data_IF_428547949945
#
_entry.id   IF_428547949945
#
_cell.length_a   1.000
_cell.length_b   1.000
_cell.length_c   1.000
_cell.angle_alpha   90.00
_cell.angle_beta   90.00
_cell.angle_gamma   90.00
#
_symmetry.space_group_name_H-M   'P 1'
#
loop_
_entity.id
_entity.type
_entity.pdbx_description
1 polymer ?
#
# COMPACT_ATOMS: atom_id res chain seq x y z
N UNK A 1 -0.91 -8.69 19.82
CA UNK A 1 -0.27 -8.11 18.47
C UNK A 1 -1.77 -8.14 17.60
N UNK A 2 -1.94 -6.98 17.47
CA UNK A 2 -3.75 -7.34 16.38
C UNK A 2 -3.52 -6.57 14.67
N UNK A 3 -3.69 -7.20 14.25
CA UNK A 3 -3.47 -7.39 13.18
C UNK A 3 -4.92 -7.06 12.06
N UNK A 4 -4.74 -5.88 11.86
CA UNK A 4 -6.58 -5.34 11.45
C UNK A 4 -6.52 -6.26 9.24
N UNK A 5 -7.00 -6.81 9.59
CA UNK A 5 -7.57 -7.17 7.80
C UNK A 5 -8.52 -6.87 7.46
N UNK A 6 -8.92 -6.30 6.12
CA UNK A 6 -10.00 -5.49 5.22
C UNK A 6 -10.22 -6.73 4.52
N UNK A 7 -11.47 -7.62 4.59
CA UNK A 7 -12.10 -8.63 3.84
C UNK A 7 -11.99 -8.06 2.44
N UNK A 8 -12.38 -8.22 1.01
CA UNK A 8 -12.59 -8.09 -0.52
C UNK A 8 -13.65 -7.39 -0.65
N UNK A 9 -14.85 -7.51 0.52
CA UNK A 9 -16.24 -7.05 0.14
C UNK A 9 -16.30 -5.69 1.07
N UNK A 10 -15.19 -5.50 1.87
CA UNK A 10 -15.26 -4.01 2.33
C UNK A 10 -15.34 -3.01 1.90
N UNK A 11 -15.90 -1.78 1.66
CA UNK A 11 -15.03 -0.90 1.19
C UNK A 11 -14.88 0.42 2.47
N UNK A 12 -13.95 0.79 2.46
CA UNK A 12 -13.59 2.16 2.83
C UNK A 12 -13.36 3.26 2.30
N UNK A 13 -13.76 4.63 2.98
CA UNK A 13 -14.01 5.75 2.51
C UNK A 13 -13.46 6.57 3.66
N UNK A 14 -12.43 6.96 3.29
CA UNK A 14 -12.28 8.24 5.17
C UNK A 14 -10.83 8.03 5.49
N UNK A 15 -10.30 8.26 7.02
CA UNK A 15 -8.98 8.15 6.99
C UNK A 15 -9.05 6.77 8.30
N UNK A 16 -8.12 6.27 7.94
CA UNK A 16 -7.95 4.96 8.50
C UNK A 16 -6.24 4.89 9.61
N UNK A 17 -6.32 5.32 10.67
CA UNK A 17 -4.92 5.12 11.21
C UNK A 17 -4.80 3.58 12.44
N UNK A 18 -3.85 2.81 11.90
CA UNK A 18 -3.46 1.73 13.17
C UNK A 18 -2.10 2.21 13.18
N UNK A 19 -1.79 1.60 14.54
CA UNK A 19 -0.73 0.84 15.01
C UNK A 19 -0.35 -0.10 15.26
N UNK A 20 -0.34 -1.54 14.16
CA UNK A 20 -0.67 -2.56 13.75
C UNK A 20 0.13 -3.16 12.54
N UNK A 21 -0.04 -3.74 12.11
CA UNK A 21 0.08 -4.54 10.73
C UNK A 21 -1.18 -4.16 9.88
N UNK A 22 -1.62 -3.86 9.28
CA UNK A 22 -2.87 -3.69 8.01
C UNK A 22 -2.66 -4.66 6.58
N UNK A 23 -3.64 -5.77 6.68
CA UNK A 23 -3.81 -6.39 5.50
C UNK A 23 -5.00 -6.11 5.06
N UNK A 24 -4.55 -5.10 3.32
CA UNK A 24 -5.92 -5.20 2.84
C UNK A 24 -6.15 -6.07 1.49
N UNK A 25 -7.35 -6.62 1.27
CA UNK A 25 -7.62 -7.11 0.51
C UNK A 25 -9.01 -6.76 -0.07
N UNK A 26 -9.83 -5.52 0.03
CA UNK A 26 -10.91 -5.17 -0.28
C UNK A 26 -10.46 -3.87 -1.26
N UNK A 27 -11.10 -2.82 -1.05
CA UNK A 27 -11.20 -1.19 -1.70
C UNK A 27 -11.15 -0.13 -0.32
N UNK A 28 -9.95 0.04 -0.50
CA UNK A 28 -9.99 1.73 0.71
C UNK A 28 -9.63 3.03 -0.41
N UNK A 29 -10.57 3.70 -0.04
CA UNK A 29 -10.47 5.26 -0.84
C UNK A 29 -10.12 6.21 0.31
N UNK A 30 -9.24 6.72 -0.03
CA UNK A 30 -8.59 7.73 1.73
C UNK A 30 -7.25 7.87 2.14
N UNK A 31 -6.86 8.27 3.31
CA UNK A 31 -6.06 8.06 3.98
C UNK A 31 -5.61 6.87 4.84
N UNK A 32 -4.17 6.41 4.88
CA UNK A 32 -3.68 4.92 5.10
C UNK A 32 -2.74 5.24 5.93
N UNK A 33 -2.84 5.39 7.36
CA UNK A 33 -1.62 5.51 8.25
C UNK A 33 -1.86 4.19 8.87
N UNK A 34 -0.48 3.34 9.08
CA UNK A 34 0.22 2.31 9.64
C UNK A 34 1.58 2.32 10.19
N UNK A 35 1.98 1.44 10.73
CA UNK A 35 3.23 0.92 10.80
C UNK A 35 3.71 0.05 9.73
N UNK A 36 2.99 -1.33 9.63
CA UNK A 36 3.57 -2.00 8.56
C UNK A 36 1.82 -1.97 7.51
N UNK A 37 2.01 -2.08 6.09
CA UNK A 37 0.26 -1.85 5.45
C UNK A 37 1.14 -3.38 4.41
N UNK A 38 0.20 -4.12 3.98
CA UNK A 38 0.03 -4.82 3.01
C UNK A 38 -0.79 -5.23 2.27
N UNK A 39 -0.64 -4.84 0.67
CA UNK A 39 -1.67 -4.92 0.14
C UNK A 39 -1.92 -6.07 -0.33
N UNK A 40 -3.05 -7.10 -0.60
CA UNK A 40 -2.96 -8.30 -1.42
C UNK A 40 -3.22 -8.15 -2.68
N UNK A 41 -3.10 -9.40 -3.39
CA UNK A 41 -3.84 -9.50 -5.08
C UNK A 41 -4.90 -8.87 -5.40
N UNK A 42 -5.71 -8.93 -4.43
CA UNK A 42 -7.21 -8.10 -4.50
C UNK A 42 -7.49 -7.18 -4.10
N UNK A 43 -6.96 -6.19 -3.48
CA UNK A 43 -6.84 -5.21 -2.56
C UNK A 43 -6.38 -3.92 -3.91
N UNK A 44 -7.00 -3.18 -3.88
CA UNK A 44 -6.98 -1.59 -3.90
C UNK A 44 -6.97 -0.80 -2.84
N UNK A 45 -6.26 0.08 -3.98
CA UNK A 45 -6.12 1.46 -2.52
C UNK A 45 -5.99 2.84 -3.97
N UNK A 46 -6.87 3.76 -3.30
CA UNK A 46 -6.88 5.10 -3.94
C UNK A 46 -7.02 5.53 -3.22
N UNK A 47 -5.99 6.77 -3.23
CA UNK A 47 -5.34 7.89 -2.13
C UNK A 47 -4.30 7.82 -1.49
N UNK A 48 -3.62 8.19 -0.40
CA UNK A 48 -2.64 8.64 0.32
C UNK A 48 -2.19 7.46 1.28
N UNK A 49 -1.31 6.70 1.13
CA UNK A 49 -0.60 5.60 2.29
C UNK A 49 0.60 5.92 2.74
N UNK A 50 0.11 6.30 4.18
CA UNK A 50 1.94 6.37 4.87
C UNK A 50 2.04 4.62 5.76
N UNK A 51 3.19 4.36 6.07
CA UNK A 51 3.57 3.19 6.84
C UNK A 51 5.14 3.54 6.71
N UNK A 52 5.95 3.22 7.49
CA UNK A 52 7.00 2.59 7.62
C UNK A 52 7.40 1.47 6.77
N UNK A 53 6.72 0.44 6.65
CA UNK A 53 6.91 -0.89 5.66
C UNK A 53 5.65 -1.43 5.06
N UNK A 54 5.81 -1.04 3.77
CA UNK A 54 4.77 -1.23 2.81
C UNK A 54 4.75 -2.21 2.02
N UNK A 55 4.07 -3.47 1.85
CA UNK A 55 4.17 -4.65 0.99
C UNK A 55 2.49 -4.12 -0.14
N UNK A 56 3.22 -4.55 -1.16
CA UNK A 56 2.32 -4.02 -2.11
C UNK A 56 2.17 -5.44 -3.42
N UNK A 57 1.21 -6.33 -3.40
CA UNK A 57 0.81 -7.59 -4.30
C UNK A 57 -0.30 -6.90 -5.20
N UNK A 58 -0.95 -5.99 -5.05
CA UNK A 58 -2.20 -5.77 -5.38
C UNK A 58 -2.35 -4.32 -6.47
N UNK A 59 -3.10 -3.78 -6.59
CA UNK A 59 -3.00 -2.33 -7.07
C UNK A 59 -3.04 -0.85 -6.38
N UNK A 60 -2.46 0.01 -6.41
CA UNK A 60 -2.51 1.07 -5.71
C UNK A 60 -1.99 1.88 -6.62
N UNK A 61 -3.18 2.93 -6.23
CA UNK A 61 -3.38 4.19 -7.23
C UNK A 61 -3.75 5.65 -6.21
N UNK A 62 -2.56 6.72 -6.54
CA UNK A 62 -2.83 8.06 -5.46
C UNK A 62 -1.17 8.37 -4.71
N UNK A 63 -1.16 8.14 -3.99
CA UNK A 63 -0.07 8.79 -3.30
C UNK A 63 0.84 7.86 -2.13
N UNK A 64 2.13 7.75 -2.29
CA UNK A 64 2.60 6.58 -1.00
C UNK A 64 3.64 7.36 -0.40
N UNK A 65 3.97 7.26 0.42
CA UNK A 65 5.11 7.15 1.70
C UNK A 65 5.51 6.45 2.27
N UNK A 66 6.45 5.96 2.31
CA UNK A 66 7.02 4.81 3.32
C UNK A 66 8.49 4.84 3.20
N UNK A 67 8.96 4.14 4.39
CA UNK A 67 10.04 4.15 4.41
C UNK A 67 10.97 2.84 3.69
N UNK A 68 10.78 1.99 3.51
CA UNK A 68 10.67 0.63 3.01
C UNK A 68 9.68 -0.15 2.10
N UNK A 69 9.26 -0.10 0.87
CA UNK A 69 8.54 -0.48 -0.03
C UNK A 69 9.62 -1.68 -0.69
N UNK A 70 8.50 -2.67 -0.77
CA UNK A 70 8.32 -4.00 -1.38
C UNK A 70 7.02 -4.33 -1.96
N UNK A 71 7.48 -4.84 -3.61
CA UNK A 71 6.79 -4.58 -4.63
C UNK A 71 6.90 -6.23 -4.94
N UNK A 72 5.57 -7.14 -4.99
CA UNK A 72 5.88 -8.58 -5.39
C UNK A 72 5.40 -8.46 -6.94
N UNK A 73 5.64 -9.45 -7.66
CA UNK A 73 5.41 -9.85 -8.85
C UNK A 73 4.50 -9.33 -9.54
N UNK A 74 3.05 -9.10 -8.83
CA UNK A 74 1.63 -9.18 -9.22
C UNK A 74 1.39 -7.53 -9.03
N UNK A 75 2.62 -7.13 -8.04
CA UNK A 75 2.25 -5.40 -7.54
C UNK A 75 1.59 -4.52 -8.77
N UNK A 76 0.64 -3.84 -8.85
CA UNK A 76 0.92 -2.71 -9.77
C UNK A 76 0.99 -1.41 -9.04
N UNK A 77 1.28 -0.18 -9.29
CA UNK A 77 1.67 1.04 -8.85
C UNK A 77 1.77 1.57 -9.62
N UNK A 78 0.48 3.06 -9.26
CA UNK A 78 -0.07 4.05 -10.57
C UNK A 78 -0.36 5.30 -9.66
N UNK A 79 0.83 5.49 -8.75
CA UNK A 79 0.77 6.61 -7.73
C UNK A 79 2.30 7.36 -7.65
N UNK A 80 2.54 8.55 -6.94
CA UNK A 80 3.50 9.16 -7.06
C UNK A 80 3.58 8.73 -5.64
N UNK A 81 5.19 7.97 -5.60
CA UNK A 81 5.72 7.09 -4.34
C UNK A 81 6.68 7.59 -3.31
N UNK A 82 6.90 7.94 -2.44
CA UNK A 82 8.05 8.45 -1.61
C UNK A 82 8.68 7.16 -1.13
N UNK A 83 9.56 6.68 -1.09
CA UNK A 83 10.35 5.86 -0.28
C UNK A 83 11.44 6.01 -0.55
N UNK A 84 12.70 5.62 1.15
CA UNK A 84 13.48 5.23 1.70
C UNK A 84 14.82 4.16 0.87
N UNK A 85 13.69 3.03 0.46
CA UNK A 85 14.48 1.66 0.30
C UNK A 85 13.11 1.07 -0.39
N UNK A 86 13.86 0.45 -1.69
CA UNK A 86 12.91 -0.20 -2.76
C UNK A 86 13.10 -1.68 -2.97
N UNK A 87 12.48 -2.30 -2.70
CA UNK A 87 12.75 -4.06 -3.19
C UNK A 87 11.40 -4.39 -4.52
N UNK A 88 11.80 -4.26 -5.22
CA UNK A 88 11.05 -4.97 -6.82
C UNK A 88 11.20 -6.09 -7.06
N UNK A 89 10.00 -7.30 -6.92
CA UNK A 89 10.22 -8.45 -7.51
C UNK A 89 10.16 -8.71 -8.90
N UNK A 90 10.51 -9.37 -9.71
CA UNK A 90 10.38 -10.16 -11.07
C UNK A 90 9.30 -10.19 -11.50
N UNK A 91 8.54 -8.59 -12.35
CA UNK A 91 7.11 -8.85 -12.91
C UNK A 91 6.54 -7.55 -12.61
N UNK A 92 6.81 -7.12 -11.18
CA UNK A 92 5.94 -5.89 -10.98
C UNK A 92 5.97 -4.72 -11.65
N UNK A 93 5.12 -3.88 -11.80
CA UNK A 93 4.50 -2.40 -12.72
C UNK A 93 4.67 -2.03 -11.84
N UNK A 94 5.46 -0.35 -12.61
CA UNK A 94 5.33 0.77 -11.59
C UNK A 94 4.76 1.66 -12.89
N UNK A 95 4.17 2.42 -12.66
CA UNK A 95 3.55 3.92 -13.38
C UNK A 95 3.43 4.86 -12.64
N UNK A 96 4.29 5.57 -12.80
CA UNK A 96 4.00 7.23 -11.74
C UNK A 96 5.73 7.38 -11.40
N UNK A 97 5.54 8.42 -10.23
CA UNK A 97 6.66 9.17 -10.18
C UNK A 97 7.12 8.19 -8.89
N UNK A 98 8.02 7.86 -8.82
CA UNK A 98 9.28 7.17 -7.97
C UNK A 98 10.39 8.37 -7.39
N UNK A 99 9.91 8.90 -6.05
CA UNK A 99 11.15 9.98 -5.48
C UNK A 99 11.77 8.98 -4.41
N UNK A 100 12.88 9.20 -3.96
CA UNK A 100 14.04 8.86 -2.67
C UNK A 100 13.75 10.17 -2.11
N UNK A 101 13.47 10.07 -0.48
CA UNK A 101 14.17 10.63 0.72
C UNK A 101 15.43 11.06 0.64
#
# INVERSE_FOLDING_TARGET
>A
MAKTYLSSDLKLEGDVKSQGDIEIDGAVKGQVAAKSVNVLGSGSVDGSVSSDSLAVEGKVDGSVNTNDLSIAATGQIKADVVYQSIATAKGAKVEGTLKTK
#
